data_IF_739349256907
#
_entry.id   IF_739349256907
#
_cell.length_a   1.000
_cell.length_b   1.000
_cell.length_c   1.000
_cell.angle_alpha   90.00
_cell.angle_beta   90.00
_cell.angle_gamma   90.00
#
_symmetry.space_group_name_H-M   'P 1'
#
loop_
_entity.id
_entity.type
_entity.pdbx_description
1 polymer ?
#
# COMPACT_ATOMS: atom_id res chain seq x y z
N UNK A 1 19.45 -2.79 -7.78
CA UNK A 1 18.64 -1.46 -6.95
C UNK A 1 19.70 -0.98 -6.27
N UNK A 2 20.00 0.35 -5.81
CA UNK A 2 20.30 0.85 -4.70
C UNK A 2 19.14 1.07 -3.40
N UNK A 3 19.96 0.65 -1.99
CA UNK A 3 19.30 1.05 -1.15
C UNK A 3 18.47 2.40 -1.16
N UNK A 4 18.81 3.22 -2.03
CA UNK A 4 17.90 4.80 -1.69
C UNK A 4 16.99 5.00 -2.31
N UNK A 5 16.83 4.05 -3.87
CA UNK A 5 15.99 3.53 -4.42
C UNK A 5 14.86 2.84 -4.31
N UNK A 6 15.65 1.99 -3.19
CA UNK A 6 13.91 1.33 -2.84
C UNK A 6 13.35 1.97 -1.52
N UNK A 7 13.75 3.10 -0.93
CA UNK A 7 13.27 3.60 0.11
C UNK A 7 12.41 4.59 -0.48
N UNK A 8 13.09 5.27 -1.73
CA UNK A 8 11.83 6.19 -2.69
C UNK A 8 10.52 5.21 -2.83
N UNK A 9 10.88 4.49 -3.77
CA UNK A 9 9.90 3.35 -3.93
C UNK A 9 8.70 3.18 -3.00
N UNK A 10 9.44 2.56 -2.27
CA UNK A 10 8.16 2.33 -0.97
C UNK A 10 7.61 3.81 -0.23
N UNK A 11 8.29 5.05 -0.31
CA UNK A 11 7.54 5.95 0.47
C UNK A 11 6.76 6.96 -1.16
N UNK A 12 6.67 6.12 -2.30
CA UNK A 12 5.72 6.91 -3.08
C UNK A 12 4.74 5.51 -3.28
N UNK A 13 5.09 4.10 -3.11
CA UNK A 13 3.91 3.16 -3.14
C UNK A 13 3.17 3.61 -1.82
N UNK A 14 3.63 3.93 -0.73
CA UNK A 14 2.82 4.20 0.36
C UNK A 14 1.96 5.43 0.25
N UNK A 15 2.59 6.66 -0.26
CA UNK A 15 1.49 7.37 -0.53
C UNK A 15 0.42 7.08 -1.42
N UNK A 16 0.95 6.54 -2.51
CA UNK A 16 -0.09 6.51 -3.90
C UNK A 16 -1.30 5.45 -3.05
N UNK A 17 -1.12 4.41 -2.47
CA UNK A 17 -1.39 3.45 -1.36
C UNK A 17 -2.56 4.33 -0.36
N UNK A 18 -2.46 5.21 -0.05
CA UNK A 18 -2.83 5.98 0.95
C UNK A 18 -4.05 6.61 0.09
N UNK A 19 -3.56 7.85 -1.07
CA UNK A 19 -4.84 8.41 -1.71
C UNK A 19 -5.89 7.75 -2.07
N UNK A 20 -5.68 6.27 -2.48
CA UNK A 20 -6.25 5.54 -3.33
C UNK A 20 -7.15 4.54 -2.18
N UNK A 21 -6.60 4.71 -1.08
CA UNK A 21 -7.91 4.06 0.28
C UNK A 21 -8.45 5.48 0.74
N UNK A 22 -8.33 6.63 0.25
CA UNK A 22 -9.18 7.97 1.30
C UNK A 22 -10.36 7.33 1.38
N UNK A 23 -11.18 8.08 2.64
CA UNK A 23 -12.18 7.58 2.33
C UNK A 23 -12.90 5.68 1.70
N UNK A 24 -12.17 5.18 1.70
CA UNK A 24 -12.46 4.02 1.20
C UNK A 24 -13.17 3.34 2.77
N UNK A 25 -14.02 2.01 3.00
CA UNK A 25 -14.28 1.11 4.16
C UNK A 25 -13.76 0.15 3.86
N UNK A 26 -13.18 -0.78 4.96
CA UNK A 26 -12.25 -1.87 4.99
C UNK A 26 -13.14 -2.75 4.94
N UNK A 27 -13.61 -3.88 3.87
CA UNK A 27 -14.43 -4.90 3.59
C UNK A 27 -14.15 -5.62 5.14
N UNK A 28 -13.15 -5.68 5.60
CA UNK A 28 -13.19 -6.80 6.60
C UNK A 28 -13.65 -6.14 8.36
N UNK A 29 -13.75 -4.39 8.44
CA UNK A 29 -14.27 -4.24 9.65
C UNK A 29 -15.28 -3.23 9.29
N UNK A 30 -15.41 -2.55 8.44
CA UNK A 30 -16.17 -1.35 7.61
C UNK A 30 -15.67 -0.41 8.13
N UNK A 31 -15.06 0.11 8.82
CA UNK A 31 -14.54 1.23 8.91
C UNK A 31 -13.67 1.61 8.22
N UNK A 32 -13.39 3.04 8.42
CA UNK A 32 -12.43 3.83 7.20
C UNK A 32 -11.29 3.67 7.54
N UNK A 33 -10.61 3.31 6.21
CA UNK A 33 -9.54 2.74 6.13
C UNK A 33 -8.28 3.94 6.26
N UNK A 34 -8.11 5.02 5.65
CA UNK A 34 -7.49 6.22 5.72
C UNK A 34 -8.51 7.26 5.17
N UNK A 35 -8.04 8.50 6.53
CA UNK A 35 -9.08 9.38 6.54
C UNK A 35 -8.25 10.93 6.88
N UNK A 36 -8.96 12.08 6.93
CA UNK A 36 -7.96 13.24 7.14
C UNK A 36 -7.67 13.91 6.05
N UNK A 37 -6.98 14.96 6.25
CA UNK A 37 -5.73 15.71 5.19
C UNK A 37 -4.61 16.40 5.75
N UNK A 38 -3.90 15.88 5.72
CA UNK A 38 -3.21 15.17 4.93
C UNK A 38 -3.96 13.17 4.87
N UNK A 39 -3.83 12.54 3.89
CA UNK A 39 -4.69 11.39 4.19
C UNK A 39 -3.87 10.49 5.27
N UNK A 40 -4.34 9.99 6.07
CA UNK A 40 -3.46 9.16 7.43
C UNK A 40 -4.14 7.82 7.66
N UNK A 41 -3.49 6.61 7.97
CA UNK A 41 -4.38 5.43 8.30
C UNK A 41 -4.56 5.48 9.64
N UNK A 42 -5.91 5.04 9.78
CA UNK A 42 -6.83 4.89 11.22
C UNK A 42 -7.78 3.76 11.23
N UNK A 43 -8.11 3.98 12.23
CA UNK A 43 -8.93 2.25 12.80
C UNK A 43 -7.75 1.33 12.94
N UNK A 44 -7.09 1.32 12.96
CA UNK A 44 -6.16 0.22 13.60
C UNK A 44 -5.51 -0.42 12.08
N UNK A 45 -5.34 0.08 10.84
CA UNK A 45 -5.19 -0.05 9.64
C UNK A 45 -4.05 0.76 9.44
N UNK A 46 -2.68 -0.42 9.12
CA UNK A 46 -1.78 -0.12 8.27
C UNK A 46 -1.09 -0.41 7.39
N UNK A 47 -0.50 0.40 6.53
CA UNK A 47 0.23 0.21 4.94
C UNK A 47 1.28 -1.26 5.28
N UNK A 48 1.20 -2.22 4.30
CA UNK A 48 2.12 -3.20 4.22
C UNK A 48 2.60 -3.75 2.88
N UNK A 49 3.78 -3.29 2.42
CA UNK A 49 4.32 -3.58 1.21
C UNK A 49 5.75 -4.21 1.03
N UNK A 50 5.63 -5.21 0.55
CA UNK A 50 6.61 -6.39 0.40
C UNK A 50 7.41 -6.28 -1.12
N UNK A 51 8.50 -6.23 -1.10
CA UNK A 51 9.37 -6.00 -2.57
C UNK A 51 10.25 -7.39 -2.45
N UNK A 52 9.41 -8.41 -3.27
CA UNK A 52 9.87 -9.32 -3.46
C UNK A 52 11.08 -9.18 -4.57
N UNK A 53 11.97 -10.59 -5.62
CA UNK A 53 12.57 -10.42 -6.75
C UNK A 53 11.74 -10.58 -8.02
N UNK A 54 10.49 -11.02 -8.00
CA UNK A 54 10.21 -10.70 -9.08
C UNK A 54 8.85 -10.13 -8.87
N UNK A 55 7.94 -9.37 -7.83
CA UNK A 55 6.91 -8.74 -7.70
C UNK A 55 7.39 -8.01 -6.32
N UNK A 56 6.28 -6.71 -6.65
CA UNK A 56 6.27 -5.84 -5.79
C UNK A 56 4.59 -6.21 -5.18
N UNK A 57 4.07 -6.57 -3.76
CA UNK A 57 2.80 -6.77 -2.92
C UNK A 57 2.80 -5.17 -2.49
N UNK A 58 1.31 -4.30 -3.08
CA UNK A 58 1.11 -3.58 -2.21
C UNK A 58 -0.46 -3.88 -1.63
N UNK A 59 -0.52 -3.59 0.07
CA UNK A 59 -1.49 -4.11 0.73
C UNK A 59 -1.69 -3.48 2.03
N UNK A 60 -2.68 -3.89 2.94
CA UNK A 60 -2.58 -3.37 4.19
C UNK A 60 -3.05 -4.07 5.13
N UNK A 61 -2.39 -3.83 6.55
CA UNK A 61 -3.47 -4.81 7.61
C UNK A 61 -4.53 -4.41 8.80
N UNK A 62 -5.37 -5.19 8.25
CA UNK A 62 -6.63 -4.67 9.43
C UNK A 62 -6.20 -5.62 10.33
N UNK A 63 -6.60 -4.84 11.72
CA UNK A 63 -6.44 -5.72 12.74
C UNK A 63 -7.32 -6.97 12.95
N UNK A 64 -8.92 -7.02 12.62
CA UNK A 64 -9.70 -8.04 12.69
C UNK A 64 -10.05 -8.81 11.18
N UNK A 65 -9.51 -8.28 9.96
CA UNK A 65 -9.07 -8.98 8.84
C UNK A 65 -8.15 -9.40 8.50
N UNK A 66 -6.71 -9.71 9.21
CA UNK A 66 -5.66 -10.05 8.45
C UNK A 66 -4.80 -9.02 8.05
N UNK A 67 -4.37 -9.79 6.40
CA UNK A 67 -3.65 -9.02 5.66
C UNK A 67 -4.84 -8.35 4.22
N UNK A 68 -5.34 -7.49 3.67
CA UNK A 68 -5.90 -7.06 2.74
C UNK A 68 -4.82 -6.85 1.41
N UNK A 69 -4.99 -7.74 0.40
CA UNK A 69 -4.10 -7.00 -0.58
C UNK A 69 -4.84 -6.27 -1.67
N UNK A 70 -4.32 -5.39 -2.13
CA UNK A 70 -4.96 -4.52 -3.07
C UNK A 70 -4.35 -4.55 -4.47
N UNK A 71 -2.98 -4.79 -4.84
CA UNK A 71 -2.54 -5.16 -5.94
C UNK A 71 -0.87 -6.14 -5.81
N UNK A 72 -0.77 -6.16 -6.96
CA UNK A 72 0.63 -6.77 -7.00
C UNK A 72 0.96 -6.06 -8.37
N UNK A 73 2.46 -5.70 -8.14
CA UNK A 73 2.86 -4.96 -9.38
C UNK A 73 4.27 -6.23 -9.92
N UNK A 74 4.24 -6.28 -11.21
CA UNK A 74 5.46 -7.18 -11.55
C UNK A 74 6.64 -6.17 -11.44
N UNK A 75 7.91 -6.71 -10.95
CA UNK A 75 9.00 -5.73 -10.63
C UNK A 75 9.39 -5.20 -12.10
N UNK A 76 9.36 -6.30 -13.21
CA UNK A 76 9.63 -5.63 -15.12
C UNK A 76 8.79 -4.36 -15.16
N UNK A 77 9.05 -3.56 -14.89
CA UNK A 77 8.83 -2.18 -15.53
C UNK A 77 9.72 -2.43 -16.60
N UNK A 78 9.01 -3.28 -18.00
CA UNK A 78 9.36 -3.40 -19.18
C UNK A 78 8.96 -1.95 -19.52
N UNK A 79 9.93 -1.01 -19.78
CA UNK A 79 10.18 -0.01 -20.55
C UNK A 79 9.49 -0.05 -21.50
N UNK A 80 8.15 -0.36 -21.91
CA UNK A 80 8.32 0.11 -23.48
C UNK A 80 8.21 1.46 -24.38
N UNK A 81 9.60 1.61 -24.56
CA UNK A 81 10.51 2.58 -25.61
C UNK A 81 9.12 2.62 -26.51
#
# INVERSE_FOLDING_TARGET
MSQASIINLLSELEKWLRNKLHNVKCPACGHIIVSNHPPQWVNEHLPHITVGEEEISVSYRCKKGGLIEICRLPRTVEEKI
#
